data_IF_586867055003
#
_entry.id   IF_586867055003
#
_cell.length_a   1.000
_cell.length_b   1.000
_cell.length_c   1.000
_cell.angle_alpha   90.00
_cell.angle_beta   90.00
_cell.angle_gamma   90.00
#
_symmetry.space_group_name_H-M   'P 1'
#
loop_
_entity.id
_entity.type
_entity.pdbx_description
1 polymer ?
#
# COMPACT_ATOMS: atom_id res chain seq x y z
N UNK A 1 41.02 10.24 -54.90
CA UNK A 1 39.59 9.81 -55.50
C UNK A 1 38.17 8.47 -55.45
N UNK A 2 38.89 8.02 -54.62
CA UNK A 2 38.54 6.96 -53.83
C UNK A 2 36.88 7.30 -52.55
N UNK A 3 38.03 8.29 -51.93
CA UNK A 3 37.58 8.72 -50.38
C UNK A 3 36.57 9.72 -50.70
N UNK A 4 35.89 10.54 -51.53
CA UNK A 4 34.38 11.06 -51.75
C UNK A 4 33.26 9.90 -51.85
N UNK A 5 33.58 9.06 -52.48
CA UNK A 5 32.29 8.01 -52.52
C UNK A 5 31.42 7.26 -51.37
N UNK A 6 32.24 7.52 -50.28
CA UNK A 6 31.53 6.82 -48.85
C UNK A 6 31.48 7.51 -47.46
N UNK A 7 31.06 9.20 -47.83
CA UNK A 7 30.06 9.43 -46.68
C UNK A 7 28.98 9.02 -45.87
N UNK A 8 29.67 8.76 -45.41
CA UNK A 8 28.58 7.81 -44.09
C UNK A 8 28.12 8.58 -43.72
N UNK A 9 26.30 8.90 -44.30
CA UNK A 9 25.72 9.68 -44.15
C UNK A 9 24.60 9.50 -42.64
N UNK A 10 24.90 8.25 -42.03
CA UNK A 10 23.97 7.41 -40.89
C UNK A 10 25.16 7.72 -39.91
N UNK A 11 26.30 8.00 -39.76
CA UNK A 11 27.20 8.07 -38.82
C UNK A 11 26.90 10.08 -38.28
N UNK A 12 26.65 10.45 -39.21
CA UNK A 12 26.38 12.56 -39.16
C UNK A 12 25.18 13.15 -37.92
N UNK A 13 24.91 12.27 -36.93
CA UNK A 13 24.07 12.61 -36.06
C UNK A 13 23.95 13.70 -34.87
N UNK A 14 25.34 14.40 -34.70
CA UNK A 14 25.37 15.91 -34.36
C UNK A 14 25.99 16.69 -34.56
N UNK A 15 25.93 17.73 -34.15
CA UNK A 15 27.00 19.41 -34.88
C UNK A 15 28.15 19.10 -35.08
N UNK A 16 28.84 18.17 -34.26
CA UNK A 16 30.03 17.75 -34.21
C UNK A 16 30.67 17.29 -35.23
N UNK A 17 29.83 16.47 -35.88
CA UNK A 17 29.47 15.64 -36.67
C UNK A 17 29.85 15.85 -37.74
N UNK A 18 28.87 17.02 -38.20
CA UNK A 18 28.98 17.41 -39.44
C UNK A 18 29.89 18.49 -39.76
N UNK A 19 30.66 18.99 -38.48
CA UNK A 19 31.13 19.82 -38.54
C UNK A 19 32.68 19.67 -38.81
N UNK A 20 33.15 18.66 -37.95
CA UNK A 20 34.35 17.78 -38.58
C UNK A 20 34.40 17.13 -40.02
N UNK A 21 33.26 16.78 -40.35
CA UNK A 21 32.98 16.29 -41.35
C UNK A 21 33.06 17.62 -42.52
N UNK A 22 32.76 18.37 -42.32
CA UNK A 22 32.60 19.93 -43.18
C UNK A 22 34.29 20.08 -43.28
N UNK A 23 35.23 20.08 -42.41
CA UNK A 23 36.59 20.50 -42.11
C UNK A 23 37.28 19.21 -43.34
N UNK A 24 36.84 18.09 -43.01
CA UNK A 24 37.90 17.13 -44.02
C UNK A 24 37.13 17.34 -45.75
N UNK A 25 36.10 18.11 -45.69
CA UNK A 25 35.12 17.95 -47.01
C UNK A 25 36.17 19.46 -47.92
N UNK A 26 35.94 20.59 -46.64
CA UNK A 26 36.54 21.34 -46.89
C UNK A 26 38.89 20.70 -47.31
N UNK A 27 38.76 20.81 -46.84
CA UNK A 27 40.31 20.20 -46.62
C UNK A 27 40.86 19.21 -47.83
N UNK A 28 39.68 18.40 -48.60
CA UNK A 28 39.66 17.90 -49.64
C UNK A 28 39.59 18.66 -50.99
N UNK A 29 38.73 19.86 -50.55
CA UNK A 29 38.84 20.86 -51.98
C UNK A 29 39.78 21.56 -51.81
N UNK A 30 40.92 22.18 -51.03
CA UNK A 30 41.78 22.38 -51.00
C UNK A 30 43.10 22.06 -51.19
N UNK A 31 42.97 20.85 -50.93
CA UNK A 31 44.00 19.40 -51.70
C UNK A 31 43.83 19.48 -53.35
N UNK A 32 42.21 19.34 -53.99
CA UNK A 32 42.33 18.89 -55.11
C UNK A 32 42.83 20.47 -55.92
N UNK A 33 42.66 21.77 -55.33
CA UNK A 33 43.14 23.04 -55.70
C UNK A 33 44.30 22.76 -56.32
N UNK A 34 45.31 21.89 -55.32
CA UNK A 34 47.03 22.21 -55.48
C UNK A 34 47.80 20.87 -55.99
N UNK A 35 46.86 20.04 -56.72
CA UNK A 35 47.34 18.88 -57.57
C UNK A 35 47.34 18.91 -58.96
N UNK A 36 47.12 19.91 -59.90
CA UNK A 36 47.12 19.99 -60.99
C UNK A 36 45.71 19.11 -61.78
N UNK A 37 46.78 19.97 -63.38
CA UNK A 37 45.23 19.39 -64.48
C UNK A 37 45.44 18.03 -64.23
N UNK A 38 44.38 16.79 -64.64
CA UNK A 38 44.58 15.77 -64.73
C UNK A 38 44.49 15.24 -66.61
N UNK A 39 45.06 14.60 -67.40
CA UNK A 39 45.02 14.64 -68.54
C UNK A 39 43.41 15.21 -69.32
N UNK A 40 43.53 15.84 -70.19
CA UNK A 40 42.33 16.76 -71.09
C UNK A 40 41.19 15.79 -71.18
N UNK A 41 41.18 14.47 -71.46
CA UNK A 41 40.02 13.90 -72.02
C UNK A 41 39.07 13.68 -70.13
N UNK A 42 39.99 13.33 -69.45
CA UNK A 42 39.19 12.81 -68.69
C UNK A 42 38.87 13.66 -66.96
N UNK A 43 39.57 15.15 -67.00
CA UNK A 43 39.64 16.40 -66.28
C UNK A 43 38.11 17.12 -66.09
N UNK A 44 37.40 16.98 -66.77
CA UNK A 44 36.17 17.82 -66.86
C UNK A 44 35.14 16.27 -65.83
N UNK A 45 34.99 15.25 -66.56
CA UNK A 45 33.92 14.37 -65.82
C UNK A 45 34.90 14.07 -64.29
N UNK A 46 36.17 13.87 -63.91
CA UNK A 46 36.95 13.96 -62.38
C UNK A 46 35.97 15.11 -61.77
N UNK A 47 36.24 16.39 -62.35
CA UNK A 47 36.16 17.69 -61.45
C UNK A 47 34.43 17.85 -61.79
N UNK A 48 33.67 17.78 -62.38
CA UNK A 48 32.10 17.33 -62.67
C UNK A 48 32.00 16.12 -60.84
N UNK A 49 32.30 14.95 -61.07
CA UNK A 49 32.17 13.92 -59.75
C UNK A 49 32.55 15.16 -58.56
N UNK A 50 33.43 15.12 -58.57
CA UNK A 50 34.18 15.70 -57.17
C UNK A 50 33.33 17.35 -56.83
N UNK A 51 32.64 17.87 -57.67
CA UNK A 51 31.91 18.61 -57.40
C UNK A 51 30.50 18.45 -56.78
N UNK A 52 29.73 17.73 -58.30
CA UNK A 52 28.49 16.68 -57.15
C UNK A 52 28.65 16.09 -56.11
N UNK A 53 29.82 15.55 -55.77
CA UNK A 53 29.80 14.93 -53.93
C UNK A 53 30.20 16.37 -53.40
N UNK A 54 30.79 17.56 -53.15
CA UNK A 54 30.66 18.22 -52.42
C UNK A 54 29.28 18.84 -52.47
N UNK A 55 29.03 18.95 -53.54
CA UNK A 55 27.13 20.32 -53.88
C UNK A 55 26.49 19.12 -52.88
N UNK A 56 26.12 17.73 -53.04
CA UNK A 56 25.09 16.61 -52.36
C UNK A 56 25.96 17.07 -50.73
N UNK A 57 26.77 16.87 -50.50
CA UNK A 57 27.44 17.00 -49.24
C UNK A 57 26.88 18.22 -48.59
N UNK A 58 26.92 19.31 -48.88
CA UNK A 58 26.23 20.76 -48.40
C UNK A 58 25.19 20.40 -48.45
N UNK A 59 24.17 20.25 -49.35
CA UNK A 59 22.82 19.74 -49.59
C UNK A 59 22.20 18.81 -48.09
N UNK A 60 22.67 17.78 -48.23
CA UNK A 60 22.69 16.79 -46.75
C UNK A 60 22.66 17.57 -45.64
N UNK A 61 23.64 18.55 -45.28
CA UNK A 61 24.06 18.78 -44.09
C UNK A 61 22.80 20.23 -43.87
N UNK A 62 22.25 20.79 -44.86
CA UNK A 62 21.42 21.74 -45.15
C UNK A 62 19.95 21.04 -44.30
N UNK A 63 19.73 19.83 -45.04
CA UNK A 63 18.47 19.07 -44.77
C UNK A 63 18.52 18.33 -43.79
N UNK A 64 19.59 18.43 -43.17
CA UNK A 64 19.61 17.80 -41.55
C UNK A 64 19.36 18.97 -40.75
N UNK A 65 20.57 19.97 -40.71
CA UNK A 65 20.10 21.41 -39.65
C UNK A 65 18.23 21.73 -39.64
N UNK A 66 17.60 21.49 -40.96
CA UNK A 66 16.19 22.45 -41.18
C UNK A 66 15.72 21.63 -40.11
N UNK A 67 15.72 20.01 -40.50
CA UNK A 67 14.78 19.02 -39.76
C UNK A 67 15.35 18.61 -38.67
N UNK A 68 16.61 19.14 -37.82
CA UNK A 68 16.39 19.72 -36.33
C UNK A 68 15.98 20.35 -36.12
N UNK A 69 15.99 21.73 -36.63
CA UNK A 69 15.45 23.04 -36.37
C UNK A 69 13.83 22.71 -36.08
N UNK A 70 12.99 21.85 -37.12
CA UNK A 70 11.83 21.87 -37.00
C UNK A 70 11.31 20.98 -35.85
N UNK A 71 11.77 20.35 -36.14
CA UNK A 71 11.76 19.37 -34.51
C UNK A 71 11.83 19.70 -33.43
N UNK A 72 13.22 20.67 -32.88
CA UNK A 72 13.44 21.42 -31.88
C UNK A 72 11.95 22.49 -31.84
N UNK A 73 11.25 22.60 -32.79
CA UNK A 73 10.24 23.82 -32.64
C UNK A 73 9.02 22.77 -32.46
N UNK A 74 8.87 21.58 -32.71
CA UNK A 74 7.36 21.26 -32.83
C UNK A 74 7.89 20.08 -30.93
N UNK A 75 9.09 20.07 -30.06
CA UNK A 75 9.33 19.64 -29.29
C UNK A 75 9.02 20.69 -28.54
N UNK A 76 9.22 22.25 -28.82
CA UNK A 76 8.74 23.52 -27.72
C UNK A 76 7.34 23.56 -27.69
N UNK A 77 6.79 23.36 -28.82
CA UNK A 77 5.24 23.60 -28.50
C UNK A 77 4.93 22.43 -27.92
N UNK A 78 4.59 21.28 -27.64
CA UNK A 78 4.47 20.16 -27.30
C UNK A 78 4.85 20.45 -25.84
N UNK A 79 5.99 21.11 -25.66
CA UNK A 79 6.48 21.29 -24.06
C UNK A 79 5.62 22.25 -23.31
N UNK A 80 5.37 23.41 -24.26
CA UNK A 80 4.29 24.33 -23.94
C UNK A 80 3.03 23.95 -23.93
N UNK A 81 2.46 23.04 -24.68
CA UNK A 81 0.79 22.40 -24.51
C UNK A 81 1.04 21.79 -22.92
N UNK A 82 2.37 21.14 -22.47
CA UNK A 82 2.19 20.48 -21.54
C UNK A 82 2.37 21.42 -20.42
N UNK A 83 3.12 22.34 -20.33
CA UNK A 83 2.89 23.80 -19.56
C UNK A 83 1.58 24.24 -19.24
N UNK A 84 1.11 24.35 -20.23
CA UNK A 84 -0.36 24.75 -20.06
C UNK A 84 -1.59 23.98 -19.54
N UNK A 85 -1.25 22.72 -19.90
CA UNK A 85 -2.08 21.24 -18.98
C UNK A 85 -1.72 21.18 -17.30
N UNK A 86 -0.44 21.57 -17.01
CA UNK A 86 -0.30 21.96 -15.90
C UNK A 86 -0.72 22.80 -14.97
N UNK A 87 -0.54 23.94 -15.70
CA UNK A 87 -1.01 25.06 -15.16
C UNK A 87 -2.64 25.09 -14.89
N UNK A 88 -2.96 24.91 -15.62
CA UNK A 88 -4.40 24.42 -15.30
C UNK A 88 -5.19 24.23 -14.37
N UNK A 89 -4.02 23.11 -13.88
CA UNK A 89 -4.52 21.37 -12.85
C UNK A 89 -3.92 21.93 -11.84
N UNK A 90 -2.88 23.14 -11.48
CA UNK A 90 -2.08 23.47 -10.45
C UNK A 90 -2.58 24.00 -9.43
N UNK A 91 -4.20 24.61 -9.12
CA UNK A 91 -4.87 24.82 -8.39
C UNK A 91 -6.04 24.24 -8.31
N UNK A 92 -5.98 22.65 -8.78
CA UNK A 92 -7.30 21.78 -8.29
C UNK A 92 -7.03 21.10 -6.99
N UNK A 93 -8.06 20.74 -6.20
CA UNK A 93 -8.68 20.37 -4.98
C UNK A 93 -8.78 18.92 -5.48
N UNK A 94 -8.70 18.26 -6.69
CA UNK A 94 -9.05 16.92 -6.43
C UNK A 94 -7.82 16.43 -6.85
N UNK A 95 -7.04 16.02 -5.28
CA UNK A 95 -5.58 15.56 -4.88
C UNK A 95 -4.99 14.53 -5.59
N UNK A 96 -6.35 13.40 -5.74
CA UNK A 96 -6.35 12.21 -6.07
C UNK A 96 -5.98 12.12 -7.93
N UNK A 97 -6.81 12.47 -8.57
CA UNK A 97 -6.89 12.64 -10.05
C UNK A 97 -6.04 13.15 -10.77
N UNK A 98 -5.95 14.61 -9.67
CA UNK A 98 -4.99 15.83 -10.37
C UNK A 98 -3.61 15.09 -10.41
N UNK A 99 -3.01 14.40 -9.07
CA UNK A 99 -1.70 13.95 -9.12
C UNK A 99 -1.63 12.92 -10.00
N UNK A 100 -2.45 12.13 -10.53
CA UNK A 100 -2.09 11.15 -11.42
C UNK A 100 -2.05 11.37 -12.90
N UNK A 101 -2.68 12.58 -13.24
CA UNK A 101 -2.60 13.04 -14.31
C UNK A 101 -1.21 14.02 -14.48
N UNK A 102 -0.74 14.58 -13.32
CA UNK A 102 0.48 15.64 -13.47
C UNK A 102 1.39 14.45 -13.56
N UNK A 103 1.44 13.25 -12.83
CA UNK A 103 2.30 11.85 -12.86
C UNK A 103 2.52 11.48 -14.37
N UNK A 104 1.20 11.45 -14.88
CA UNK A 104 1.62 11.44 -16.44
C UNK A 104 2.02 12.79 -17.06
N UNK A 105 1.83 13.38 -16.68
CA UNK A 105 2.42 14.59 -17.76
C UNK A 105 4.11 14.52 -17.46
N UNK A 106 4.01 14.39 -16.08
CA UNK A 106 5.71 14.74 -15.83
C UNK A 106 6.34 13.27 -17.01
N UNK A 107 5.84 12.25 -16.89
CA UNK A 107 6.53 10.80 -17.76
C UNK A 107 6.46 11.18 -19.50
N UNK A 108 5.25 12.11 -19.71
CA UNK A 108 5.05 12.70 -21.41
C UNK A 108 6.69 13.68 -21.35
N UNK A 109 6.45 14.79 -20.73
CA UNK A 109 7.71 15.51 -20.57
C UNK A 109 9.11 14.96 -21.08
N UNK A 110 9.05 14.08 -20.59
CA UNK A 110 11.09 13.36 -20.46
C UNK A 110 10.57 12.72 -21.56
N UNK A 111 9.71 12.60 -22.64
CA UNK A 111 9.35 11.49 -24.01
C UNK A 111 10.13 12.27 -25.21
N UNK A 112 9.73 14.12 -24.92
CA UNK A 112 10.23 15.01 -25.63
C UNK A 112 11.19 15.55 -25.38
N UNK A 113 12.03 15.29 -26.58
CA UNK A 113 13.12 15.47 -27.41
C UNK A 113 13.80 17.15 -26.74
N UNK A 114 14.90 17.26 -27.15
CA UNK A 114 15.58 18.91 -26.67
C UNK A 114 14.66 19.85 -27.11
N UNK A 115 15.02 20.91 -26.97
CA UNK A 115 14.54 22.21 -27.38
C UNK A 115 15.89 23.55 -27.46
N UNK A 116 15.46 24.33 -28.25
CA UNK A 116 16.74 25.21 -28.64
C UNK A 116 17.11 25.99 -27.10
N UNK A 117 18.07 26.21 -27.02
CA UNK A 117 18.80 26.57 -25.65
C UNK A 117 18.08 27.91 -25.24
N UNK A 118 18.09 29.06 -25.96
CA UNK A 118 17.00 29.72 -25.34
C UNK A 118 15.67 29.52 -24.80
N UNK A 119 15.17 28.98 -25.06
CA UNK A 119 13.90 28.42 -24.22
C UNK A 119 13.84 27.46 -23.54
N UNK A 120 14.82 26.33 -23.51
CA UNK A 120 14.77 25.33 -22.47
C UNK A 120 14.75 25.79 -21.23
N UNK A 121 15.04 26.34 -20.36
CA UNK A 121 15.25 26.60 -18.90
C UNK A 121 14.13 27.71 -18.80
N UNK A 122 13.82 28.53 -19.73
CA UNK A 122 12.56 28.95 -19.51
C UNK A 122 10.97 28.06 -19.33
N UNK A 123 10.86 26.94 -20.29
CA UNK A 123 9.68 26.37 -20.58
C UNK A 123 9.76 25.29 -19.36
N UNK A 124 11.56 24.69 -19.07
CA UNK A 124 11.81 24.13 -17.32
C UNK A 124 10.81 24.59 -16.56
N UNK A 125 11.19 25.40 -15.95
CA UNK A 125 10.93 26.03 -15.15
C UNK A 125 9.64 26.77 -14.92
N UNK A 126 8.78 27.28 -16.05
CA UNK A 126 7.76 27.19 -16.33
C UNK A 126 6.94 25.52 -15.41
N UNK A 127 7.21 24.72 -16.42
CA UNK A 127 6.80 23.22 -16.04
C UNK A 127 6.75 23.21 -14.16
N UNK A 128 7.86 22.69 -13.91
CA UNK A 128 8.24 22.69 -12.75
C UNK A 128 7.45 23.36 -11.63
N UNK A 129 7.43 24.64 -11.50
CA UNK A 129 6.82 25.54 -11.08
C UNK A 129 5.36 25.42 -10.52
N UNK A 130 4.63 24.52 -11.76
CA UNK A 130 3.19 24.58 -11.92
C UNK A 130 3.23 22.68 -11.00
N UNK A 131 3.77 21.92 -11.62
CA UNK A 131 4.21 20.28 -10.67
C UNK A 131 4.09 20.75 -9.27
N UNK A 132 5.44 21.51 -8.68
CA UNK A 132 5.28 21.63 -7.03
C UNK A 132 4.24 22.37 -6.39
N UNK A 133 3.94 23.48 -7.26
CA UNK A 133 2.82 24.45 -6.59
C UNK A 133 1.73 23.41 -6.40
N UNK A 134 1.40 22.62 -7.11
CA UNK A 134 0.22 21.13 -6.95
C UNK A 134 0.50 20.62 -5.75
N UNK A 135 2.25 19.86 -5.71
CA UNK A 135 2.22 18.95 -4.59
C UNK A 135 2.42 19.89 -3.49
N UNK A 136 3.06 21.19 -3.36
CA UNK A 136 3.18 21.93 -1.97
C UNK A 136 1.54 21.60 -1.69
N UNK A 137 0.54 22.51 -1.94
CA UNK A 137 -1.08 22.30 -2.08
C UNK A 137 -1.37 21.18 -1.21
N UNK A 138 -1.20 20.12 -2.03
CA UNK A 138 -1.71 18.54 -1.66
C UNK A 138 -1.21 18.13 -0.51
N UNK A 139 0.18 18.58 0.12
CA UNK A 139 1.00 18.58 0.72
C UNK A 139 0.21 19.37 2.43
N UNK A 140 0.34 20.53 2.44
CA UNK A 140 -0.36 21.08 2.92
C UNK A 140 -1.81 21.31 3.09
N UNK A 141 -2.75 20.52 2.11
CA UNK A 141 -4.37 20.11 2.39
C UNK A 141 -4.12 18.94 3.61
N UNK A 142 -3.05 17.78 3.46
CA UNK A 142 -3.23 17.00 4.27
C UNK A 142 -1.94 16.45 5.10
N UNK A 143 -1.21 17.53 5.39
CA UNK A 143 -0.73 17.48 6.62
C UNK A 143 -0.97 17.65 7.87
N UNK A 144 -2.56 18.47 8.18
CA UNK A 144 -2.95 18.27 9.25
C UNK A 144 -3.52 17.25 9.94
N UNK A 145 -4.38 16.22 8.39
CA UNK A 145 -5.10 14.95 8.24
C UNK A 145 -3.51 14.33 9.02
N UNK A 146 -2.48 14.16 8.14
CA UNK A 146 -1.48 12.89 8.76
C UNK A 146 -0.94 13.57 10.55
N UNK A 147 -1.12 14.81 10.84
CA UNK A 147 -0.76 14.80 11.95
C UNK A 147 -1.88 14.51 12.80
N UNK A 148 -3.29 14.55 12.85
CA UNK A 148 -4.21 13.91 13.47
C UNK A 148 -4.16 12.23 13.42
N UNK A 149 -3.90 11.80 12.30
CA UNK A 149 -3.68 10.38 12.21
C UNK A 149 -2.25 9.66 12.63
N UNK A 150 -1.17 10.39 12.87
CA UNK A 150 -0.14 9.80 13.99
C UNK A 150 -0.56 10.04 15.35
N UNK A 151 -1.28 11.24 15.90
CA UNK A 151 -1.78 11.24 17.10
C UNK A 151 -2.47 10.15 17.70
N UNK A 152 -3.21 9.89 16.85
CA UNK A 152 -4.47 9.17 16.63
C UNK A 152 -4.12 7.49 17.26
N UNK A 153 -2.74 7.93 16.39
CA UNK A 153 -1.63 6.14 16.38
C UNK A 153 -1.55 5.61 17.18
N UNK A 154 -0.86 6.85 17.74
CA UNK A 154 -0.01 7.12 19.29
C UNK A 154 -0.90 6.87 20.77
N UNK A 155 -1.86 7.62 19.99
CA UNK A 155 -3.06 7.33 21.67
C UNK A 155 -3.89 5.84 21.46
N UNK A 156 -4.11 5.25 20.48
CA UNK A 156 -4.51 3.88 20.23
C UNK A 156 -3.53 3.02 20.87
N UNK A 157 -1.97 3.11 20.50
CA UNK A 157 -0.88 2.10 21.30
C UNK A 157 -0.55 2.63 22.16
N UNK A 158 -1.06 4.00 22.94
CA UNK A 158 -1.22 3.77 24.26
C UNK A 158 -2.30 3.11 24.94
N UNK A 159 -3.21 2.94 24.30
CA UNK A 159 -4.63 2.23 25.10
C UNK A 159 -4.26 0.42 24.84
N UNK A 160 -3.60 0.38 23.94
CA UNK A 160 -3.22 -0.95 23.79
C UNK A 160 -1.95 -1.34 25.08
N UNK A 161 -0.97 -0.38 25.39
CA UNK A 161 0.02 -0.66 26.41
C UNK A 161 -1.15 -0.58 28.13
N UNK A 162 -1.84 0.16 27.97
CA UNK A 162 -2.71 0.06 29.29
C UNK A 162 -3.58 -1.25 29.25
N UNK A 163 -3.88 -1.53 28.33
CA UNK A 163 -4.75 -2.74 28.26
C UNK A 163 -3.71 -4.16 28.79
N UNK A 164 -2.60 -3.83 27.80
CA UNK A 164 -1.59 -5.19 28.37
C UNK A 164 -1.46 -4.73 30.11
N UNK A 165 -1.22 -3.89 30.41
CA UNK A 165 -1.10 -4.02 32.26
C UNK A 165 -2.28 -4.44 32.77
N UNK A 166 -3.04 -4.45 32.28
CA UNK A 166 -4.18 -5.28 33.37
C UNK A 166 -3.59 -6.94 33.53
N UNK A 167 -2.97 -6.83 35.00
CA UNK A 167 -2.44 -8.42 35.38
C UNK A 167 -3.37 -9.66 35.72
N UNK A 168 -3.05 -10.24 36.35
CA UNK A 168 -3.71 -11.63 36.88
C UNK A 168 -4.18 -11.15 38.25
N UNK A 169 -3.23 -9.88 38.93
CA UNK A 169 -3.63 -10.31 40.69
C UNK A 169 -4.83 -8.85 40.72
N UNK A 170 -5.49 -7.86 39.61
CA UNK A 170 -6.12 -6.92 39.73
C UNK A 170 -7.43 -7.45 39.76
N UNK A 171 -8.68 -6.93 40.67
CA UNK A 171 -9.76 -8.41 41.30
C UNK A 171 -10.53 -7.57 39.59
N UNK A 172 -11.19 -8.42 39.80
CA UNK A 172 -11.89 -9.36 38.24
C UNK A 172 -13.16 -8.04 37.39
N UNK A 173 -13.66 -7.72 39.07
CA UNK A 173 -14.76 -6.48 38.49
C UNK A 173 -14.21 -5.35 38.17
N UNK A 174 -13.09 -4.83 38.73
CA UNK A 174 -12.30 -3.75 38.43
C UNK A 174 -11.34 -3.80 37.11
N UNK A 175 -11.04 -5.10 36.85
CA UNK A 175 -10.03 -5.17 35.92
C UNK A 175 -11.40 -4.58 34.37
N UNK A 176 -12.71 -5.65 34.69
CA UNK A 176 -13.83 -6.10 33.58
C UNK A 176 -14.35 -4.44 33.25
N UNK A 177 -14.29 -3.68 34.27
CA UNK A 177 -14.74 -1.76 34.04
C UNK A 177 -13.78 -1.22 33.62
N UNK A 178 -12.85 -1.25 33.88
CA UNK A 178 -11.09 -0.90 33.14
C UNK A 178 -11.18 -1.01 32.09
N UNK A 179 -11.32 -2.81 31.15
CA UNK A 179 -11.40 -3.08 30.07
C UNK A 179 -12.37 -2.05 29.12
N UNK A 180 -13.86 -2.06 29.64
CA UNK A 180 -14.75 -1.12 28.72
C UNK A 180 -14.92 -0.05 28.94
N UNK A 181 -14.20 0.89 29.99
CA UNK A 181 -13.52 2.34 29.80
C UNK A 181 -12.86 2.77 28.22
N UNK A 182 -11.67 1.84 28.55
CA UNK A 182 -10.22 1.63 27.56
C UNK A 182 -10.87 1.33 26.16
N UNK A 183 -12.06 0.59 25.86
CA UNK A 183 -12.64 -0.12 24.71
C UNK A 183 -13.26 1.54 24.36
N UNK A 184 -13.91 2.11 25.20
CA UNK A 184 -15.19 3.33 25.06
C UNK A 184 -13.89 4.37 24.67
N UNK A 185 -13.14 4.27 25.03
CA UNK A 185 -11.98 5.66 24.94
C UNK A 185 -11.21 4.98 23.36
N UNK A 186 -10.91 3.86 23.12
CA UNK A 186 -10.54 3.08 21.76
C UNK A 186 -11.43 3.22 20.67
N UNK A 187 -12.37 3.54 20.75
CA UNK A 187 -13.84 3.50 19.81
C UNK A 187 -14.09 5.42 19.71
N UNK A 188 -13.80 6.26 20.62
CA UNK A 188 -13.58 7.46 20.32
C UNK A 188 -13.06 7.79 19.11
N UNK A 189 -11.96 7.37 19.39
CA UNK A 189 -10.35 7.77 18.74
C UNK A 189 -10.81 7.88 17.26
N UNK A 190 -10.47 8.38 16.42
CA UNK A 190 -10.79 8.62 14.70
C UNK A 190 -9.77 7.95 14.54
N UNK A 191 -9.81 7.97 13.05
CA UNK A 191 -8.62 6.76 12.10
C UNK A 191 -7.14 7.03 12.38
N UNK A 192 -6.46 5.97 11.83
CA UNK A 192 -4.81 5.82 12.16
C UNK A 192 -4.52 5.89 10.71
N UNK A 193 -2.53 6.17 10.23
CA UNK A 193 -2.42 5.75 8.73
C UNK A 193 -2.70 4.72 8.64
N UNK A 194 -3.18 4.68 7.16
CA UNK A 194 -3.87 3.22 6.66
C UNK A 194 -2.75 1.50 6.65
N UNK A 195 -1.46 2.57 6.46
CA UNK A 195 -0.40 1.49 7.17
C UNK A 195 0.03 0.54 7.91
N UNK A 196 -0.42 1.55 9.28
CA UNK A 196 -0.19 0.70 10.35
C UNK A 196 -1.40 0.25 10.94
N UNK A 197 -2.60 0.40 10.64
CA UNK A 197 -4.51 0.37 10.52
C UNK A 197 -4.20 -0.93 11.09
N UNK A 198 -4.06 -1.97 10.01
CA UNK A 198 -5.07 -3.48 10.21
C UNK A 198 -3.89 -4.33 11.49
N UNK A 199 -2.76 -3.86 11.50
CA UNK A 199 -1.52 -4.33 12.87
C UNK A 199 -1.82 -3.86 13.31
N UNK A 200 -2.40 -2.85 13.77
CA UNK A 200 -2.43 -2.18 15.27
C UNK A 200 -4.19 -2.46 15.57
N UNK A 201 -5.41 -2.48 14.74
CA UNK A 201 -6.33 -3.14 15.19
C UNK A 201 -6.35 -4.95 15.39
N UNK A 202 -5.23 -5.42 14.44
CA UNK A 202 -5.37 -7.37 15.27
C UNK A 202 -4.55 -6.98 16.65
N UNK A 203 -3.74 -5.84 16.99
CA UNK A 203 -2.79 -6.52 18.38
C UNK A 203 -3.74 -6.08 19.17
N UNK A 204 -5.11 -4.85 18.70
CA UNK A 204 -5.89 -4.81 19.93
C UNK A 204 -7.07 -5.74 20.35
N UNK A 205 -7.43 -6.30 19.13
CA UNK A 205 -8.63 -7.91 19.37
C UNK A 205 -7.61 -8.72 20.09
N UNK A 206 -6.52 -9.03 19.57
CA UNK A 206 -5.19 -9.95 20.38
C UNK A 206 -5.29 -9.53 22.04
N UNK A 207 -5.21 -8.53 22.31
CA UNK A 207 -4.98 -8.48 23.89
C UNK A 207 -6.63 -8.06 24.26
N UNK A 208 -7.47 -7.71 24.11
CA UNK A 208 -8.89 -8.31 24.15
C UNK A 208 -9.55 -9.41 24.37
N UNK A 209 -9.29 -10.38 23.12
CA UNK A 209 -9.15 -11.57 23.31
C UNK A 209 -9.06 -12.30 24.67
N UNK A 210 -7.91 -11.99 24.61
CA UNK A 210 -6.83 -12.64 25.49
C UNK A 210 -7.74 -12.40 27.34
N UNK A 211 -7.77 -10.89 27.82
CA UNK A 211 -8.27 -10.41 28.96
C UNK A 211 -9.19 -11.15 29.59
N UNK A 212 -9.88 -11.35 27.90
CA UNK A 212 -11.74 -11.42 28.11
C UNK A 212 -11.61 -13.14 28.65
N UNK A 213 -10.67 -13.92 27.49
CA UNK A 213 -10.27 -15.38 28.13
C UNK A 213 -10.16 -15.60 29.47
N UNK A 214 -9.23 -14.82 29.72
CA UNK A 214 -8.63 -14.24 31.42
C UNK A 214 -10.00 -14.05 32.52
N UNK A 215 -10.48 -13.54 32.45
CA UNK A 215 -12.15 -13.21 33.14
C UNK A 215 -13.07 -13.91 33.04
N UNK A 216 -13.23 -14.63 31.78
CA UNK A 216 -13.91 -15.77 31.63
C UNK A 216 -13.49 -17.21 32.72
N UNK A 217 -12.28 -17.40 32.56
CA UNK A 217 -11.63 -18.60 33.62
C UNK A 217 -11.70 -18.22 35.01
N UNK A 218 -11.16 -16.85 35.19
CA UNK A 218 -11.27 -16.60 36.70
C UNK A 218 -12.89 -16.96 37.45
N UNK A 219 -13.94 -16.25 36.58
CA UNK A 219 -15.37 -16.48 36.78
C UNK A 219 -15.93 -17.96 36.86
N UNK A 220 -15.12 -18.76 36.15
CA UNK A 220 -15.09 -19.66 35.82
C UNK A 220 -15.12 -20.86 37.50
N UNK A 221 -13.95 -20.62 37.62
CA UNK A 221 -13.34 -20.93 39.05
C UNK A 221 -13.30 -20.30 39.85
N UNK A 222 -14.09 -19.11 40.43
CA UNK A 222 -14.94 -18.50 41.36
C UNK A 222 -15.93 -19.74 41.62
N UNK A 223 -17.00 -20.19 40.41
CA UNK A 223 -18.18 -20.76 40.51
C UNK A 223 -17.51 -22.81 40.97
N UNK A 224 -16.50 -22.97 40.55
CA UNK A 224 -16.14 -24.20 40.47
C UNK A 224 -16.00 -24.17 42.08
N UNK A 225 -14.99 -23.20 42.68
CA UNK A 225 -14.70 -23.11 44.37
C UNK A 225 -16.09 -22.99 45.11
N UNK A 226 -16.58 -22.04 44.58
CA UNK A 226 -18.42 -22.01 45.58
C UNK A 226 -18.84 -23.63 45.95
N UNK A 227 -18.99 -24.49 44.16
CA UNK A 227 -19.45 -25.56 43.83
C UNK A 227 -18.86 -27.07 44.83
N UNK A 228 -17.38 -26.53 45.19
CA UNK A 228 -16.71 -27.34 46.06
C UNK A 228 -16.78 -27.09 47.38
N UNK A 229 -17.19 -25.96 48.00
CA UNK A 229 -17.30 -25.97 49.29
C UNK A 229 -19.38 -26.10 49.39
N UNK A 230 -19.59 -26.25 48.91
CA UNK A 230 -21.27 -26.79 48.84
C UNK A 230 -21.17 -28.61 48.76
N UNK A 231 -20.33 -29.16 47.96
CA UNK A 231 -20.33 -30.37 48.07
C UNK A 231 -19.58 -31.07 49.67
N UNK A 232 -18.79 -30.13 50.61
CA UNK A 232 -18.45 -30.63 51.68
C UNK A 232 -19.31 -30.74 52.34
N UNK A 233 -20.62 -29.52 52.23
CA UNK A 233 -21.76 -29.68 52.66
C UNK A 233 -23.18 -30.92 52.68
N UNK A 234 -22.42 -30.98 50.84
CA UNK A 234 -23.72 -31.96 50.81
C UNK A 234 -22.88 -33.31 50.92
N UNK A 235 -21.90 -34.02 51.60
CA UNK A 235 -21.31 -34.92 51.84
C UNK A 235 -21.77 -35.21 53.23
N UNK A 236 -22.37 -34.22 53.69
CA UNK A 236 -23.20 -34.71 55.40
C UNK A 236 -23.77 -35.34 55.22
N UNK A 237 -24.64 -35.44 53.95
CA UNK A 237 -26.16 -36.23 53.76
C UNK A 237 -26.13 -37.34 53.00
N UNK A 238 -24.69 -38.16 53.17
CA UNK A 238 -24.15 -39.52 52.52
C UNK A 238 -24.14 -39.61 50.93
N UNK A 239 -23.57 -40.86 50.30
CA UNK A 239 -22.96 -40.58 48.82
C UNK A 239 -23.94 -40.27 48.16
N UNK A 240 -25.38 -40.95 48.38
CA UNK A 240 -26.49 -40.74 47.51
C UNK A 240 -27.08 -39.71 47.40
N UNK A 241 -26.10 -38.22 48.20
CA UNK A 241 -26.99 -37.10 47.63
C UNK A 241 -26.25 -36.88 46.12
N UNK A 242 -24.63 -36.99 46.56
CA UNK A 242 -23.57 -37.11 45.71
C UNK A 242 -24.13 -37.34 43.77
N UNK A 243 -24.38 -38.43 44.45
CA UNK A 243 -24.76 -39.38 42.94
C UNK A 243 -26.14 -38.56 42.33
N UNK A 244 -26.95 -38.16 43.32
CA UNK A 244 -28.33 -37.42 42.39
C UNK A 244 -27.88 -36.12 41.56
N UNK A 245 -26.61 -35.00 42.49
CA UNK A 245 -26.27 -33.88 41.85
C UNK A 245 -25.68 -34.36 40.94
N UNK A 246 -24.72 -35.35 41.23
CA UNK A 246 -23.86 -35.51 39.49
C UNK A 246 -24.68 -36.41 38.35
N UNK A 247 -25.95 -37.03 38.77
CA UNK A 247 -27.22 -37.30 37.71
C UNK A 247 -27.30 -35.93 37.08
N UNK A 248 -27.73 -35.20 37.76
CA UNK A 248 -28.41 -34.08 37.09
C UNK A 248 -27.66 -32.94 36.45
N UNK A 249 -25.72 -32.73 36.82
CA UNK A 249 -24.99 -32.08 36.13
C UNK A 249 -24.87 -32.69 34.87
N UNK A 250 -25.01 -34.07 34.75
CA UNK A 250 -24.73 -35.03 34.19
C UNK A 250 -25.97 -34.99 32.85
N UNK A 251 -27.14 -34.70 33.03
CA UNK A 251 -28.23 -34.24 32.23
C UNK A 251 -27.95 -32.95 31.65
N UNK A 252 -28.02 -31.93 32.52
CA UNK A 252 -27.53 -30.74 31.98
C UNK A 252 -26.35 -30.69 31.16
N UNK A 253 -25.58 -31.47 31.30
CA UNK A 253 -24.46 -31.44 30.43
C UNK A 253 -25.37 -32.25 28.80
N UNK A 254 -25.88 -33.24 28.74
CA UNK A 254 -25.80 -33.70 27.52
C UNK A 254 -27.01 -32.84 27.26
N UNK A 255 -27.79 -32.19 27.47
CA UNK A 255 -28.45 -31.18 26.91
C UNK A 255 -27.91 -29.91 26.41
N UNK A 256 -27.10 -29.22 27.13
CA UNK A 256 -25.90 -28.27 26.50
C UNK A 256 -25.01 -28.78 24.96
N UNK A 257 -24.79 -29.93 25.32
CA UNK A 257 -23.98 -30.65 23.98
C UNK A 257 -25.28 -30.73 23.09
N UNK A 258 -26.44 -31.52 23.03
CA UNK A 258 -27.34 -31.76 21.94
C UNK A 258 -27.25 -29.96 21.43
N UNK A 259 -27.90 -29.04 22.78
CA UNK A 259 -27.92 -27.38 21.77
C UNK A 259 -26.91 -27.15 21.11
N UNK A 260 -25.84 -27.38 21.89
CA UNK A 260 -24.29 -26.59 20.97
C UNK A 260 -24.28 -27.34 19.35
N UNK A 261 -24.60 -28.64 19.28
CA UNK A 261 -24.64 -29.67 18.35
C UNK A 261 -25.55 -28.78 16.87
N UNK A 262 -26.63 -28.51 17.71
CA UNK A 262 -27.85 -27.63 16.88
C UNK A 262 -27.32 -26.44 16.38
N UNK A 263 -26.55 -25.08 17.50
CA UNK A 263 -25.76 -24.36 16.79
C UNK A 263 -24.93 -24.41 15.84
N UNK A 264 -23.96 -25.41 15.98
CA UNK A 264 -22.99 -25.84 15.14
C UNK A 264 -23.24 -26.34 13.75
N UNK A 265 -24.17 -27.30 13.52
CA UNK A 265 -25.09 -27.44 12.14
C UNK A 265 -25.54 -26.50 11.70
N UNK A 266 -26.31 -25.21 12.68
CA UNK A 266 -27.16 -23.71 12.09
C UNK A 266 -25.77 -23.27 11.65
N UNK A 267 -24.65 -22.63 11.72
CA UNK A 267 -23.53 -22.47 11.98
C UNK A 267 -22.61 -22.40 10.12
N UNK A 268 -22.68 -24.27 10.27
CA UNK A 268 -22.40 -24.96 8.97
C UNK A 268 -23.22 -24.66 7.32
N UNK A 269 -24.45 -24.44 8.04
CA UNK A 269 -25.64 -23.91 6.84
C UNK A 269 -25.34 -22.57 6.73
N UNK A 270 -25.42 -21.92 7.66
CA UNK A 270 -25.13 -20.15 7.60
C UNK A 270 -24.04 -19.84 6.95
N UNK A 271 -22.68 -20.25 7.18
CA UNK A 271 -21.84 -19.77 6.76
C UNK A 271 -21.59 -20.70 5.08
N UNK A 272 -21.68 -21.32 4.67
CA UNK A 272 -21.91 -21.79 3.09
C UNK A 272 -22.54 -21.25 2.31
N UNK A 273 -24.06 -20.13 2.85
CA UNK A 273 -25.19 -19.40 1.65
C UNK A 273 -24.96 -17.60 1.69
N UNK A 274 -24.36 -16.87 2.55
CA UNK A 274 -23.87 -15.77 2.23
C UNK A 274 -22.46 -15.01 2.69
N UNK A 275 -22.20 -14.24 2.41
CA UNK A 275 -21.12 -12.98 1.96
C UNK A 275 -22.10 -11.92 3.14
N UNK A 276 -22.97 -11.74 3.18
CA UNK A 276 -23.76 -10.53 3.85
C UNK A 276 -25.07 -10.86 5.33
N UNK A 277 -23.72 -11.82 5.91
CA UNK A 277 -24.99 -12.40 7.21
C UNK A 277 -24.03 -11.93 8.58
N UNK A 278 -23.19 -10.82 8.16
CA UNK A 278 -21.95 -10.33 9.42
C UNK A 278 -22.80 -10.82 11.12
N UNK A 279 -24.11 -10.02 11.30
CA UNK A 279 -24.67 -10.19 12.52
C UNK A 279 -24.84 -11.16 12.96
N UNK A 280 -26.28 -11.82 12.67
CA UNK A 280 -26.72 -12.72 12.87
C UNK A 280 -25.33 -14.36 13.54
N UNK A 281 -24.36 -14.39 12.23
CA UNK A 281 -23.08 -15.04 12.53
C UNK A 281 -22.07 -15.06 13.72
N UNK A 282 -22.14 -13.68 13.98
CA UNK A 282 -21.53 -13.29 15.73
C UNK A 282 -22.61 -13.46 16.70
N UNK A 283 -23.45 -13.28 16.51
CA UNK A 283 -24.55 -13.58 17.85
C UNK A 283 -24.46 -15.12 17.93
N UNK A 284 -24.61 -16.05 16.48
CA UNK A 284 -24.10 -17.52 17.06
C UNK A 284 -22.94 -17.61 17.52
N UNK A 285 -21.66 -17.37 16.64
CA UNK A 285 -20.69 -17.66 17.52
C UNK A 285 -20.64 -17.33 18.72
N UNK A 286 -20.67 -16.07 19.54
CA UNK A 286 -21.25 -16.17 20.85
C UNK A 286 -22.00 -16.94 21.53
N UNK A 287 -23.21 -17.43 21.13
CA UNK A 287 -24.16 -18.23 22.26
C UNK A 287 -23.42 -19.76 22.15
N UNK A 288 -22.69 -20.13 21.09
CA UNK A 288 -21.49 -21.39 20.85
C UNK A 288 -20.47 -20.84 21.46
N UNK A 289 -19.52 -20.24 21.73
CA UNK A 289 -18.21 -19.69 22.13
C UNK A 289 -19.33 -19.90 24.30
N UNK A 290 -20.66 -19.61 24.46
CA UNK A 290 -20.55 -19.28 26.20
C UNK A 290 -21.13 -20.43 26.00
N UNK A 291 -21.71 -21.59 25.44
CA UNK A 291 -22.08 -22.73 25.56
C UNK A 291 -20.89 -23.98 26.10
N UNK A 292 -20.09 -23.76 25.38
CA UNK A 292 -18.24 -24.37 25.20
C UNK A 292 -17.98 -24.08 26.55
N UNK A 293 -17.64 -22.85 27.14
CA UNK A 293 -17.51 -22.36 28.11
C UNK A 293 -17.91 -22.97 29.53
N UNK A 294 -19.35 -22.88 29.54
CA UNK A 294 -20.58 -23.81 30.28
C UNK A 294 -20.31 -24.89 30.64
N UNK A 295 -20.36 -25.65 29.16
CA UNK A 295 -19.57 -27.15 29.28
C UNK A 295 -18.86 -27.82 29.75
N UNK A 296 -17.84 -27.05 29.73
CA UNK A 296 -16.49 -27.27 30.56
C UNK A 296 -16.83 -27.48 31.96
N UNK A 297 -16.92 -25.72 32.59
CA UNK A 297 -17.55 -25.99 34.44
C UNK A 297 -18.30 -26.85 34.31
N UNK A 298 -19.48 -27.78 33.71
CA UNK A 298 -20.61 -28.83 33.95
C UNK A 298 -19.57 -29.51 34.47
N UNK A 299 -18.19 -30.10 33.42
CA UNK A 299 -17.66 -30.80 33.47
C UNK A 299 -16.56 -31.02 34.18
N UNK A 300 -15.81 -30.33 34.71
CA UNK A 300 -15.42 -29.80 35.76
C UNK A 300 -16.06 -30.00 37.24
N UNK A 301 -17.57 -29.46 37.36
CA UNK A 301 -18.01 -29.93 38.64
C UNK A 301 -18.38 -31.24 38.74
N UNK A 302 -18.73 -32.11 37.42
CA UNK A 302 -19.16 -33.73 37.56
C UNK A 302 -17.45 -34.02 37.98
N UNK A 303 -16.61 -33.56 37.49
CA UNK A 303 -15.30 -34.35 37.97
C UNK A 303 -15.33 -34.29 39.53
N UNK A 304 -15.30 -32.87 40.03
CA UNK A 304 -15.06 -32.70 41.26
C UNK A 304 -15.85 -33.66 42.54
N UNK A 305 -17.37 -34.19 42.02
CA UNK A 305 -18.09 -34.77 42.64
C UNK A 305 -17.53 -36.81 42.46
N UNK A 306 -16.96 -36.72 40.97
CA UNK A 306 -16.42 -37.96 40.86
C UNK A 306 -15.31 -38.29 41.60
N UNK A 307 -14.18 -37.39 41.69
CA UNK A 307 -13.06 -37.29 42.97
C UNK A 307 -13.32 -37.14 44.35
N UNK A 308 -14.78 -36.10 44.96
CA UNK A 308 -14.90 -37.09 45.99
C UNK A 308 -15.48 -38.16 46.48
N UNK A 309 -16.32 -38.84 45.33
CA UNK A 309 -16.88 -40.11 45.39
C UNK A 309 -15.56 -41.34 45.83
N UNK A 310 -14.48 -40.58 45.16
CA UNK A 310 -13.20 -41.84 45.49
C UNK A 310 -12.65 -42.00 46.88
N UNK A 311 -13.17 -41.11 47.17
CA UNK A 311 -11.97 -40.52 48.93
C UNK A 311 -13.26 -40.88 49.97
N UNK A 312 -14.18 -41.48 49.57
CA UNK A 312 -15.22 -41.98 50.18
C UNK A 312 -15.18 -43.63 50.21
#
# INVERSE_FOLDING_TARGET
MRDCRAIEYDELKTFSAWDNKTQEVIALQNKWKTIGFAPQKMNVKIFERFRHACDEFFKKKGEFFKSLKESMSENLEKKKELCEKAEALKDSTDWKATAEILTKIQKEWKTIGPVAKKHSDAVWKRFITACDYFFEQKNKATSSQRSIETENLEKKKALIGKLNAIDENMDTDEATTLVRELMKEWNSIGHVPFKEKDKLYKQYHAVIDELFRRFNISSSNKKLSHFRSNISTMQEGGSQSLYREREKLVRTYENMKSELQTYENNLGFLTSTSKKGSSLLTELNRKVDKLKADLELVLQKIKVIDDSLKEE
#
